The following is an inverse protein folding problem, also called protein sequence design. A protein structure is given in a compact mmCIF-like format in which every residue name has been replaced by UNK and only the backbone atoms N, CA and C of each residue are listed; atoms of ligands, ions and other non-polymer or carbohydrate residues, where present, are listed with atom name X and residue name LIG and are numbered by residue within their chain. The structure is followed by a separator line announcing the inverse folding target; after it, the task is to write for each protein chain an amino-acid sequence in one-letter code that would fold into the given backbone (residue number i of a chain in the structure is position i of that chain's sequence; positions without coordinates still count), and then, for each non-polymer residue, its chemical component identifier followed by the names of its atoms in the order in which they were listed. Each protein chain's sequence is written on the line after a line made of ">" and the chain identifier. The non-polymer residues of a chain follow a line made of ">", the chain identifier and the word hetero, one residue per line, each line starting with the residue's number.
data_IF_068241471506
#
_entry.id   IF_068241471506
#
_cell.length_a   1.000
_cell.length_b   1.000
_cell.length_c   1.000
_cell.angle_alpha   90.00
_cell.angle_beta   90.00
_cell.angle_gamma   90.00
#
_symmetry.space_group_name_H-M   'P 1'
#
loop_
_entity.id
_entity.type
_entity.pdbx_description
1 polymer ?
#
# COMPACT_ATOMS: atom_id res chain seq x y z
N UNK A 1 -11.90 2.96 -11.47
CA UNK A 1 -10.73 3.61 -11.11
C UNK A 1 -9.27 3.25 -11.84
N UNK A 2 -8.16 3.94 -11.46
CA UNK A 2 -6.78 3.20 -11.86
C UNK A 2 -5.83 3.53 -11.25
N UNK A 3 -5.18 1.84 -10.80
CA UNK A 3 -3.92 2.16 -10.10
C UNK A 3 -2.53 1.54 -11.04
N UNK A 4 -1.79 2.74 -11.23
CA UNK A 4 -0.96 2.57 -12.38
C UNK A 4 0.44 2.76 -11.72
N UNK A 5 0.76 0.88 -11.53
CA UNK A 5 2.40 0.75 -11.46
C UNK A 5 3.54 1.91 -12.11
N UNK A 6 4.47 2.06 -11.60
CA UNK A 6 5.65 2.67 -11.90
C UNK A 6 5.73 3.69 -12.74
N UNK A 7 4.48 4.31 -12.45
CA UNK A 7 3.85 5.46 -13.14
C UNK A 7 4.76 6.57 -13.64
N UNK A 8 5.99 6.90 -12.70
CA UNK A 8 7.08 7.84 -13.27
C UNK A 8 8.31 7.43 -14.28
N UNK A 9 8.19 6.30 -14.75
CA UNK A 9 9.19 5.36 -15.32
C UNK A 9 8.30 5.22 -16.74
N UNK A 10 7.58 5.57 -17.30
CA UNK A 10 7.05 5.40 -19.12
C UNK A 10 7.96 5.78 -20.28
N UNK A 11 8.02 7.32 -19.90
CA UNK A 11 8.92 7.49 -21.14
C UNK A 11 10.41 7.42 -20.43
N UNK A 12 11.07 6.74 -21.07
CA UNK A 12 12.38 6.50 -21.56
C UNK A 12 13.28 7.69 -21.89
N UNK A 13 14.61 8.10 -20.73
CA UNK A 13 15.59 9.38 -21.45
C UNK A 13 14.56 10.54 -20.62
N UNK A 14 13.85 10.43 -19.45
CA UNK A 14 12.77 11.82 -19.53
C UNK A 14 13.64 11.95 -17.84
N UNK A 15 14.76 12.52 -17.78
CA UNK A 15 14.59 12.85 -16.38
C UNK A 15 14.95 14.09 -15.19
N UNK A 16 13.63 14.95 -16.13
CA UNK A 16 12.66 15.87 -15.90
C UNK A 16 11.36 15.75 -15.86
N UNK A 17 11.50 14.52 -16.14
CA UNK A 17 9.65 13.70 -16.41
C UNK A 17 8.84 14.57 -17.06
N UNK A 18 8.68 15.55 -18.09
CA UNK A 18 8.55 16.03 -18.65
C UNK A 18 7.96 15.52 -19.74
N UNK A 19 7.94 14.48 -20.55
CA UNK A 19 7.46 13.49 -21.59
C UNK A 19 6.29 12.59 -20.79
N UNK A 20 6.94 12.07 -19.73
CA UNK A 20 5.71 11.41 -18.62
C UNK A 20 4.63 11.90 -18.05
N UNK A 21 5.08 13.28 -17.87
CA UNK A 21 4.21 14.56 -17.27
C UNK A 21 2.97 14.80 -18.33
N UNK A 22 3.46 14.73 -19.52
CA UNK A 22 2.57 15.54 -20.90
C UNK A 22 1.89 14.02 -21.49
N UNK A 23 2.81 12.92 -20.75
CA UNK A 23 1.79 11.29 -21.61
C UNK A 23 0.13 11.44 -20.13
N UNK A 24 0.68 11.58 -19.37
CA UNK A 24 -0.47 11.55 -18.06
C UNK A 24 -1.55 12.63 -18.45
N UNK A 25 -1.20 13.37 -18.59
CA UNK A 25 -2.07 14.90 -18.84
C UNK A 25 -2.54 14.61 -20.18
N UNK A 26 -2.41 14.15 -21.21
CA UNK A 26 -3.22 13.47 -22.21
C UNK A 26 -4.04 12.71 -22.39
N UNK A 27 -3.63 11.47 -21.14
CA UNK A 27 -4.65 10.44 -20.82
C UNK A 27 -5.53 10.52 -19.99
N UNK A 28 -5.39 11.96 -19.23
CA UNK A 28 -6.56 12.42 -18.08
C UNK A 28 -7.22 13.02 -18.59
N UNK A 29 -7.29 13.88 -19.99
CA UNK A 29 -8.35 14.56 -20.86
C UNK A 29 -9.05 13.37 -21.36
N UNK A 30 -8.78 12.44 -21.84
CA UNK A 30 -9.35 11.21 -22.37
C UNK A 30 -10.17 11.14 -21.43
N UNK A 31 -9.92 10.58 -20.13
CA UNK A 31 -10.77 9.77 -19.15
C UNK A 31 -11.81 11.02 -18.62
N UNK A 32 -10.93 12.45 -18.48
CA UNK A 32 -12.38 13.35 -17.67
C UNK A 32 -13.64 13.81 -19.23
N UNK A 33 -12.95 13.35 -20.38
CA UNK A 33 -14.05 13.55 -22.16
C UNK A 33 -15.13 12.69 -21.11
N UNK A 34 -14.56 11.41 -21.19
CA UNK A 34 -15.31 9.46 -21.81
C UNK A 34 -15.61 8.97 -20.24
N UNK A 35 -14.61 8.87 -19.38
CA UNK A 35 -15.09 8.65 -17.81
C UNK A 35 -14.81 9.45 -17.14
N UNK A 36 -15.67 10.54 -17.08
CA UNK A 36 -15.50 11.50 -15.63
C UNK A 36 -15.50 10.94 -14.48
N UNK A 37 -16.46 10.19 -13.91
CA UNK A 37 -16.26 8.77 -12.49
C UNK A 37 -15.21 8.06 -12.66
N UNK A 38 -13.90 8.50 -13.51
CA UNK A 38 -12.74 7.30 -13.10
C UNK A 38 -11.75 8.66 -12.48
N UNK A 39 -11.30 7.81 -11.41
CA UNK A 39 -9.92 8.38 -10.75
C UNK A 39 -8.58 7.39 -11.14
N UNK A 40 -8.09 7.85 -11.17
CA UNK A 40 -6.26 7.73 -11.73
C UNK A 40 -5.70 7.65 -10.22
N UNK A 41 -4.48 6.60 -9.79
CA UNK A 41 -3.72 6.88 -8.35
C UNK A 41 -2.50 5.96 -8.85
N UNK A 42 -1.32 7.05 -8.87
CA UNK A 42 0.02 6.73 -9.05
C UNK A 42 0.51 5.86 -8.13
N UNK A 43 1.81 4.99 -8.16
CA UNK A 43 3.25 4.62 -7.67
C UNK A 43 4.03 5.11 -8.56
N UNK A 44 4.28 6.64 -7.93
CA UNK A 44 5.03 7.32 -8.01
C UNK A 44 5.72 8.12 -7.10
N UNK A 45 5.22 8.48 -5.89
CA UNK A 45 6.14 8.99 -5.39
C UNK A 45 6.61 10.53 -5.05
N UNK A 46 5.88 11.01 -6.04
CA UNK A 46 6.52 12.50 -5.82
C UNK A 46 5.54 13.43 -6.34
N UNK A 47 4.34 13.69 -5.95
CA UNK A 47 3.26 14.35 -6.04
C UNK A 47 3.21 15.66 -6.10
N UNK A 48 4.00 16.23 -6.38
CA UNK A 48 4.59 17.73 -7.60
C UNK A 48 4.06 16.72 -8.90
N UNK A 49 4.84 15.64 -9.36
CA UNK A 49 5.49 15.78 -10.37
C UNK A 49 4.04 14.75 -10.71
N UNK A 50 3.39 14.03 -10.25
CA UNK A 50 2.19 12.87 -10.47
C UNK A 50 1.21 14.06 -10.40
N UNK A 51 0.69 14.74 -9.52
CA UNK A 51 -0.57 15.40 -9.86
C UNK A 51 -0.54 16.51 -10.68
N UNK A 52 0.44 17.09 -11.01
CA UNK A 52 0.68 17.99 -12.38
C UNK A 52 0.69 16.97 -13.59
N UNK A 53 0.92 15.38 -13.74
CA UNK A 53 0.15 15.03 -14.50
C UNK A 53 -1.20 14.71 -14.81
N UNK A 54 -2.07 14.69 -14.00
CA UNK A 54 -2.88 14.43 -13.90
C UNK A 54 -3.98 13.35 -13.15
N UNK A 55 -2.96 12.80 -12.36
CA UNK A 55 -3.31 12.29 -11.08
C UNK A 55 -4.79 12.73 -9.82
N UNK A 56 -5.19 11.99 -9.88
CA UNK A 56 -5.98 12.48 -8.80
C UNK A 56 -4.98 11.93 -7.45
N UNK A 57 -4.50 11.04 -6.79
CA UNK A 57 -3.49 10.63 -6.08
C UNK A 57 -2.31 10.18 -6.37
N UNK A 58 -1.59 10.02 -5.40
CA UNK A 58 -0.07 9.85 -5.64
C UNK A 58 0.26 8.87 -4.37
N UNK A 59 0.70 7.37 -4.46
CA UNK A 59 0.60 6.48 -3.32
C UNK A 59 2.30 7.08 -2.75
N UNK A 60 2.34 7.04 -0.93
CA UNK A 60 3.45 7.55 0.10
C UNK A 60 4.20 6.14 -0.70
N UNK A 61 5.19 5.74 -1.66
CA UNK A 61 5.92 4.49 -0.82
C UNK A 61 6.86 4.44 0.06
N UNK A 62 6.89 3.32 0.62
CA UNK A 62 7.49 2.44 2.03
C UNK A 62 8.94 2.83 1.62
N UNK A 63 9.76 2.60 0.24
CA UNK A 63 11.17 2.53 0.65
C UNK A 63 11.63 4.12 0.26
N UNK A 64 12.75 4.09 0.22
CA UNK A 64 13.54 5.35 0.33
C UNK A 64 13.25 6.50 1.54
N UNK A 65 13.21 7.97 0.85
CA UNK A 65 13.54 8.59 2.32
C UNK A 65 11.54 9.07 2.82
N UNK A 66 10.84 8.42 2.77
CA UNK A 66 9.71 8.56 3.67
C UNK A 66 9.53 8.26 4.60
N UNK A 67 10.49 7.50 5.28
CA UNK A 67 10.75 7.04 6.67
C UNK A 67 8.94 6.24 7.58
N UNK A 68 8.51 5.37 6.72
CA UNK A 68 7.11 4.76 6.72
C UNK A 68 7.31 3.67 7.40
N UNK A 69 8.12 2.52 6.86
CA UNK A 69 8.73 1.47 7.42
C UNK A 69 8.80 1.74 9.14
N UNK A 70 9.82 2.83 9.25
CA UNK A 70 10.18 3.18 10.97
C UNK A 70 8.76 3.20 11.34
N UNK A 71 7.91 3.06 11.08
CA UNK A 71 6.39 3.64 11.96
C UNK A 71 5.77 2.27 12.55
N UNK A 72 5.67 1.04 11.33
CA UNK A 72 5.22 -0.58 11.57
C UNK A 72 6.28 -1.48 11.09
N UNK A 73 6.91 -1.69 10.34
CA UNK A 73 8.07 -2.41 9.72
C UNK A 73 9.26 -2.71 9.98
N UNK A 74 10.06 -2.18 10.63
CA UNK A 74 11.81 -2.14 11.37
C UNK A 74 11.18 -3.12 12.87
N UNK A 75 12.55 -3.58 13.13
CA UNK A 75 12.54 -4.63 14.41
C UNK A 75 11.78 -4.04 15.47
N UNK A 76 11.55 -2.47 16.03
CA UNK A 76 11.07 -2.30 17.14
C UNK A 76 10.43 -1.07 15.98
N UNK A 77 9.08 -1.19 15.94
CA UNK A 77 8.18 0.02 15.03
C UNK A 77 7.78 0.57 15.73
N UNK A 78 7.60 2.28 15.59
CA UNK A 78 7.01 3.32 16.49
C UNK A 78 6.03 3.28 17.50
N UNK A 79 5.30 2.39 16.56
CA UNK A 79 3.67 1.85 16.80
C UNK A 79 3.77 0.43 17.57
N UNK A 80 4.92 -0.07 18.35
CA UNK A 80 4.98 -1.14 18.80
C UNK A 80 5.20 -0.64 20.51
N UNK A 81 4.73 -1.46 21.74
CA UNK A 81 4.93 -1.48 22.65
C UNK A 81 6.52 -1.56 23.30
N UNK A 82 7.40 -2.19 22.47
CA UNK A 82 8.58 -1.99 22.76
C UNK A 82 9.53 -1.35 21.57
N UNK A 83 8.89 0.10 20.94
CA UNK A 83 9.27 1.02 20.20
C UNK A 83 10.59 1.77 20.63
N UNK A 84 11.82 1.52 19.82
CA UNK A 84 12.84 2.21 20.16
C UNK A 84 13.09 3.62 19.32
N UNK A 85 12.06 3.91 18.11
CA UNK A 85 12.15 4.89 17.54
C UNK A 85 11.47 6.21 17.58
N UNK A 86 11.94 6.90 16.67
CA UNK A 86 10.81 8.33 16.48
C UNK A 86 9.83 8.50 14.89
N UNK A 87 8.59 8.77 15.64
CA UNK A 87 8.06 9.31 14.23
C UNK A 87 8.49 10.76 13.81
N UNK A 88 9.46 11.45 13.93
CA UNK A 88 9.67 12.59 13.69
C UNK A 88 10.27 13.09 12.16
N UNK A 89 11.02 11.78 11.55
CA UNK A 89 11.38 11.82 10.19
C UNK A 89 10.51 11.29 9.56
N UNK A 90 9.73 10.66 9.72
CA UNK A 90 8.49 10.55 9.31
C UNK A 90 7.58 11.89 9.03
N UNK A 91 7.14 12.38 10.07
CA UNK A 91 6.61 13.20 10.17
C UNK A 91 6.71 14.31 8.95
N UNK A 92 8.06 14.80 9.52
CA UNK A 92 9.03 16.05 8.62
C UNK A 92 9.30 15.29 6.80
N UNK A 93 9.18 13.86 6.58
CA UNK A 93 9.37 13.88 5.31
C UNK A 93 7.59 13.57 4.33
N UNK A 94 6.54 13.63 5.57
CA UNK A 94 5.30 13.68 5.05
C UNK A 94 4.63 14.95 5.04
N UNK A 95 5.07 15.86 5.71
CA UNK A 95 4.59 17.47 5.56
C UNK A 95 5.20 18.27 4.11
N UNK A 96 6.07 17.15 4.08
CA UNK A 96 7.14 17.98 2.86
C UNK A 96 6.60 17.72 1.32
N UNK A 97 5.91 16.32 1.57
CA UNK A 97 5.48 15.38 0.43
C UNK A 97 3.93 16.24 0.74
N UNK A 98 3.54 16.61 1.21
CA UNK A 98 1.78 17.01 1.27
C UNK A 98 1.37 18.39 1.22
N UNK A 99 3.10 19.36 1.55
CA UNK A 99 3.09 20.42 0.95
C UNK A 99 3.05 20.70 -0.95
N UNK A 100 3.76 19.20 -1.17
CA UNK A 100 4.52 19.24 -2.22
C UNK A 100 2.93 18.95 -3.75
N UNK A 101 1.85 18.67 -2.79
CA UNK A 101 0.53 18.64 -3.04
C UNK A 101 -0.24 19.55 -3.69
N UNK A 102 0.36 21.28 -3.21
CA UNK A 102 -0.10 21.86 -3.72
C UNK A 102 -1.74 22.42 -3.75
N UNK A 103 -2.58 21.48 -3.22
CA UNK A 103 -4.28 21.20 -2.93
C UNK A 103 -4.66 20.54 -4.08
N UNK A 104 -3.60 20.07 -4.95
CA UNK A 104 -4.26 19.76 -6.22
C UNK A 104 -4.67 18.12 -6.73
N UNK A 105 -3.98 17.43 -5.82
CA UNK A 105 -4.86 16.02 -5.46
C UNK A 105 -4.15 15.19 -3.66
N UNK A 106 -4.31 13.80 -3.61
CA UNK A 106 -4.33 13.31 -2.44
C UNK A 106 -3.06 12.75 -2.13
N UNK A 107 -2.20 12.61 -1.26
CA UNK A 107 -1.37 11.45 -0.57
C UNK A 107 -2.13 10.11 -0.32
N UNK A 108 -1.88 8.90 -0.97
CA UNK A 108 -2.42 7.70 -0.43
C UNK A 108 -1.30 6.88 0.54
N UNK A 109 -2.14 6.90 1.81
CA UNK A 109 -1.38 6.69 2.90
C UNK A 109 -1.52 4.63 2.74
N UNK A 110 -1.35 4.18 2.24
CA UNK A 110 -1.14 2.30 2.51
C UNK A 110 -1.01 2.06 3.80
N UNK A 111 -1.88 0.92 4.21
CA UNK A 111 -1.72 0.23 5.73
C UNK A 111 -0.12 -0.53 4.90
N UNK A 112 -1.14 -0.83 3.85
CA UNK A 112 0.44 -2.70 3.11
C UNK A 112 0.23 -2.26 1.84
N UNK A 113 0.66 -3.38 0.84
CA UNK A 113 0.74 -3.82 -0.45
C UNK A 113 1.04 -4.89 -0.56
N UNK A 114 1.14 -5.59 -1.99
CA UNK A 114 1.66 -6.82 -2.43
C UNK A 114 2.73 -7.20 -2.17
N UNK A 115 3.78 -6.38 -1.97
CA UNK A 115 5.33 -5.79 -2.15
C UNK A 115 6.06 -5.70 -0.65
N UNK A 116 5.04 -5.57 0.41
CA UNK A 116 5.82 -5.42 1.78
C UNK A 116 4.98 -6.23 2.84
N UNK A 117 5.91 -6.62 3.50
CA UNK A 117 5.27 -7.61 4.79
C UNK A 117 3.79 -6.88 5.51
N UNK A 118 3.06 -7.77 6.35
CA UNK A 118 1.97 -7.49 6.86
C UNK A 118 2.23 -6.84 7.97
N UNK A 119 1.21 -5.84 8.54
CA UNK A 119 1.33 -4.77 9.85
C UNK A 119 1.18 -6.14 10.80
N UNK A 120 0.40 -7.25 10.97
CA UNK A 120 0.66 -7.80 11.94
C UNK A 120 1.94 -8.58 12.34
N UNK A 121 3.07 -8.56 11.32
CA UNK A 121 3.72 -9.24 11.67
C UNK A 121 4.65 -8.78 12.53
N UNK A 122 4.79 -7.88 13.05
CA UNK A 122 5.19 -6.89 14.21
C UNK A 122 4.91 -5.80 14.95
N UNK A 123 3.59 -6.00 14.89
CA UNK A 123 2.43 -5.36 15.50
C UNK A 123 1.41 -6.35 16.14
N UNK A 124 0.91 -6.25 17.35
CA UNK A 124 -0.03 -7.27 17.99
C UNK A 124 -1.48 -6.19 17.93
N UNK A 125 -2.29 -6.87 17.98
CA UNK A 125 -3.57 -6.61 17.78
C UNK A 125 -3.76 -5.21 18.61
N UNK A 126 -3.30 -5.24 19.85
CA UNK A 126 -3.76 -3.64 20.24
C UNK A 126 -2.60 -2.18 19.94
N UNK A 127 -1.93 -3.15 19.57
CA UNK A 127 -0.66 -1.64 18.16
C UNK A 127 -1.45 -1.76 17.31
N UNK A 128 -1.95 -2.65 16.85
CA UNK A 128 -2.82 -2.04 15.08
C UNK A 128 -3.54 -1.58 15.72
N UNK A 129 -4.45 -1.71 16.18
CA UNK A 129 -5.70 -0.68 16.60
C UNK A 129 -4.96 0.61 16.65
N UNK A 130 -4.23 1.39 17.31
CA UNK A 130 -2.86 2.86 17.26
C UNK A 130 -2.73 2.64 16.22
N UNK A 131 -2.19 2.19 15.39
CA UNK A 131 -1.58 1.94 14.25
C UNK A 131 -2.47 2.60 12.92
N UNK A 132 -4.04 1.43 13.28
CA UNK A 132 -5.24 1.96 12.26
C UNK A 132 -5.69 2.92 12.63
N UNK A 133 -5.72 3.66 13.76
CA UNK A 133 -6.56 4.97 14.43
C UNK A 133 -5.52 6.37 13.87
N UNK A 134 -3.95 6.01 13.64
CA UNK A 134 -3.08 7.06 12.86
C UNK A 134 -3.54 7.16 11.42
N UNK A 135 -3.05 5.85 11.00
CA UNK A 135 -3.15 5.99 9.25
C UNK A 135 -5.14 6.67 9.15
N UNK A 136 -6.10 6.34 9.48
CA UNK A 136 -7.54 6.85 8.99
C UNK A 136 -7.59 8.41 9.79
N UNK A 137 -6.92 9.03 10.65
CA UNK A 137 -6.65 10.47 10.98
C UNK A 137 -5.61 11.06 10.22
N UNK A 138 -4.81 10.61 9.49
CA UNK A 138 -4.08 11.42 9.00
C UNK A 138 -4.62 12.41 6.94
N UNK A 139 -3.82 13.51 7.23
CA UNK A 139 -4.54 13.75 6.27
C UNK A 139 -4.11 13.17 4.89
N UNK A 140 -5.18 12.98 3.68
CA UNK A 140 -4.76 12.15 2.98
C UNK A 140 -6.04 10.79 2.68
N UNK A 141 -5.66 10.02 1.74
CA UNK A 141 -6.45 8.85 1.56
C UNK A 141 -5.57 7.66 2.18
N UNK A 142 -6.54 7.35 3.04
CA UNK A 142 -6.10 5.42 3.36
C UNK A 142 -6.34 4.60 2.51
N UNK A 143 -5.62 3.55 2.09
CA UNK A 143 -5.42 2.64 1.10
C UNK A 143 -5.57 1.52 2.14
N UNK A 144 -6.31 0.75 2.30
CA UNK A 144 -6.59 -0.76 3.04
C UNK A 144 -6.04 -1.74 2.78
N UNK A 145 -5.03 -2.55 2.71
CA UNK A 145 -4.23 -3.30 1.55
C UNK A 145 -5.42 -4.70 2.66
N UNK A 146 -6.38 -5.60 1.48
CA UNK A 146 -7.04 -6.55 2.22
C UNK A 146 -6.17 -7.60 3.11
N UNK A 147 -7.13 -7.37 4.44
CA UNK A 147 -6.70 -8.82 5.49
C UNK A 147 -5.63 -7.82 6.80
N UNK A 148 -5.45 -6.51 6.44
CA UNK A 148 -4.96 -5.92 7.53
C UNK A 148 -5.82 -5.71 8.21
N UNK A 149 -7.37 -4.95 7.96
CA UNK A 149 -7.94 -4.34 9.10
C UNK A 149 -8.61 -5.48 9.99
N UNK A 150 -8.62 -6.87 9.18
CA UNK A 150 -8.70 -8.07 10.35
C UNK A 150 -7.33 -9.24 10.82
N UNK A 151 -6.24 -8.09 10.92
CA UNK A 151 -4.85 -8.39 11.13
C UNK A 151 -4.54 -9.42 10.40
N UNK A 152 -4.20 -10.00 9.27
CA UNK A 152 -3.72 -10.94 8.73
C UNK A 152 -2.36 -11.25 9.00
N UNK A 153 -2.00 -12.40 9.32
CA UNK A 153 -0.30 -12.28 9.61
C UNK A 153 0.53 -12.32 8.22
N UNK A 154 1.61 -12.20 8.36
CA UNK A 154 2.74 -12.54 7.27
C UNK A 154 2.96 -14.07 7.59
N UNK A 155 3.04 -14.62 6.55
CA UNK A 155 3.27 -16.71 6.72
C UNK A 155 4.66 -16.39 5.90
N UNK A 156 5.77 -16.77 6.63
CA UNK A 156 7.11 -16.37 6.62
C UNK A 156 7.01 -18.04 5.30
N UNK A 157 8.22 -17.75 4.54
CA UNK A 157 8.81 -18.94 3.24
C UNK A 157 7.64 -19.49 2.81
N UNK A 158 6.41 -18.59 2.18
CA UNK A 158 5.69 -19.21 1.57
C UNK A 158 5.86 -18.99 -0.04
N UNK A 159 5.59 -19.70 -0.79
CA UNK A 159 5.99 -19.65 -3.18
C UNK A 159 4.58 -20.30 -3.27
N UNK A 160 4.66 -19.37 -3.97
CA UNK A 160 3.36 -19.57 -5.21
C UNK A 160 3.54 -20.72 -6.11
N UNK A 161 2.65 -20.64 -6.80
CA UNK A 161 2.80 -22.38 -7.62
C UNK A 161 3.88 -21.54 -9.15
N UNK A 162 3.88 -20.39 -9.06
CA UNK A 162 5.06 -19.64 -10.41
C UNK A 162 6.16 -20.40 -9.62
N UNK A 163 6.70 -20.25 -8.25
CA UNK A 163 7.91 -20.38 -7.09
C UNK A 163 7.91 -18.67 -6.30
N UNK A 164 8.98 -19.67 -5.63
CA UNK A 164 8.54 -18.09 -4.32
C UNK A 164 9.23 -16.94 -4.52
N UNK A 165 8.77 -15.63 -4.51
CA UNK A 165 9.32 -14.18 -4.27
C UNK A 165 9.50 -14.27 -2.59
N UNK A 166 10.18 -13.26 -2.13
CA UNK A 166 10.09 -12.78 -0.87
C UNK A 166 9.00 -12.37 -0.28
N UNK A 167 8.55 -11.47 -1.42
CA UNK A 167 7.03 -10.78 -0.45
C UNK A 167 5.51 -12.16 -0.96
N UNK A 168 5.97 -13.04 -1.05
CA UNK A 168 4.42 -14.09 -1.20
C UNK A 168 3.63 -13.76 -0.43
N UNK A 169 5.08 -13.67 1.27
CA UNK A 169 3.81 -14.52 2.24
C UNK A 169 2.85 -13.20 2.58
N UNK A 170 2.84 -12.01 1.99
CA UNK A 170 1.64 -11.00 2.55
C UNK A 170 0.69 -10.99 1.04
N UNK A 171 0.50 -12.48 0.15
CA UNK A 171 -0.76 -12.80 -0.62
C UNK A 171 -1.40 -13.30 -0.51
N UNK A 172 -1.24 -14.08 0.80
CA UNK A 172 -2.33 -15.53 1.76
C UNK A 172 -3.73 -14.77 1.09
N UNK A 173 -4.85 -15.97 0.59
CA UNK A 173 -5.94 -15.89 0.79
C UNK A 173 -6.59 -15.08 1.97
N UNK A 174 -7.80 -14.11 1.66
CA UNK A 174 -8.66 -13.39 2.48
C UNK A 174 -9.24 -14.81 3.21
N UNK A 175 -9.18 -14.32 4.58
CA UNK A 175 -10.04 -14.84 5.60
C UNK A 175 -11.59 -14.19 6.04
N UNK A 176 -12.59 -14.89 5.40
CA UNK A 176 -14.17 -14.44 5.67
C UNK A 176 -14.43 -14.97 6.38
N UNK A 177 -14.14 -16.16 7.29
CA UNK A 177 -15.16 -17.19 8.01
C UNK A 177 -14.19 -18.38 8.66
N UNK A 178 -14.84 -18.92 9.27
CA UNK A 178 -14.64 -20.60 9.88
C UNK A 178 -14.84 -21.70 9.05
N UNK A 179 -15.92 -21.37 7.84
CA UNK A 179 -15.96 -22.09 7.00
C UNK A 179 -14.69 -23.05 6.25
N UNK A 180 -14.69 -24.37 5.36
CA UNK A 180 -13.51 -24.74 4.34
C UNK A 180 -13.54 -22.94 3.70
N UNK A 181 -11.69 -23.63 3.78
CA UNK A 181 -10.86 -22.86 2.96
C UNK A 181 -11.22 -21.11 3.59
N UNK A 182 -11.65 -20.72 4.68
CA UNK A 182 -11.68 -19.77 5.24
C UNK A 182 -12.94 -18.99 4.11
N UNK A 183 -14.14 -19.61 3.91
CA UNK A 183 -14.88 -18.92 2.96
C UNK A 183 -14.14 -18.58 1.62
N UNK A 184 -12.96 -18.12 1.40
CA UNK A 184 -12.34 -17.70 0.33
C UNK A 184 -12.58 -18.41 -1.07
N UNK A 185 -12.59 -19.98 -1.31
CA UNK A 185 -13.06 -20.53 -2.19
C UNK A 185 -13.48 -22.14 -2.13
N UNK A 186 -14.81 -22.07 -3.33
CA UNK A 186 -14.77 -24.10 -2.91
C UNK A 186 -13.95 -24.83 -3.86
N UNK A 187 -12.76 -24.62 -4.45
CA UNK A 187 -11.59 -25.44 -4.67
C UNK A 187 -11.41 -26.09 -3.93
N UNK A 188 -10.17 -26.96 -4.04
CA UNK A 188 -9.32 -28.08 -3.33
C UNK A 188 -8.55 -27.34 -2.61
N UNK A 189 -7.75 -27.27 -1.75
CA UNK A 189 -6.37 -26.52 -1.43
C UNK A 189 -5.42 -26.84 -1.97
N UNK A 190 -4.79 -28.16 -2.82
CA UNK A 190 -4.50 -28.45 -3.30
C UNK A 190 -4.18 -27.75 -5.14
N UNK A 191 -5.49 -26.40 -5.46
CA UNK A 191 -5.46 -25.63 -6.33
C UNK A 191 -5.14 -24.15 -6.36
N UNK A 192 -4.71 -24.03 -4.75
CA UNK A 192 -4.87 -22.58 -4.62
C UNK A 192 -3.33 -22.14 -5.40
N UNK A 193 -3.22 -20.79 -5.68
CA UNK A 193 -2.30 -20.34 -6.12
C UNK A 193 -0.99 -20.46 -5.11
N UNK A 194 -1.76 -19.81 -3.99
CA UNK A 194 -0.84 -19.36 -2.73
C UNK A 194 -1.72 -20.47 -1.71
N UNK A 195 -0.93 -21.18 -0.66
CA UNK A 195 -1.58 -21.34 0.33
C UNK A 195 -2.44 -20.58 1.63
N UNK A 196 -3.45 -21.03 1.91
CA UNK A 196 -3.84 -20.21 2.92
C UNK A 196 -3.27 -20.51 3.96
N UNK A 197 -3.14 -19.08 4.93
CA UNK A 197 -3.05 -19.51 6.40
C UNK A 197 -3.69 -19.88 7.14
N UNK A 198 -3.21 -20.88 7.42
CA UNK A 198 -3.99 -21.63 8.96
C UNK A 198 -3.82 -21.65 10.20
N UNK A 199 -3.33 -20.21 10.41
CA UNK A 199 -3.27 -20.00 11.94
C UNK A 199 -4.47 -19.46 12.67
N UNK A 200 -5.69 -19.17 11.47
CA UNK A 200 -6.76 -18.42 11.65
C UNK A 200 -7.01 -17.78 12.77
N UNK A 201 -5.66 -16.68 12.85
CA UNK A 201 -6.11 -15.74 14.25
C UNK A 201 -6.69 -15.00 14.04
N UNK A 202 -7.12 -14.35 12.64
CA UNK A 202 -8.32 -12.58 11.91
C UNK A 202 -9.51 -13.29 12.43
N UNK A 203 -9.94 -14.47 13.25
CA UNK A 203 -11.48 -14.49 12.96
C UNK A 203 -12.22 -14.71 14.63
N UNK A 204 -11.39 -14.20 15.53
CA UNK A 204 -12.66 -13.65 17.11
C UNK A 204 -12.82 -11.98 17.42
#
# INVERSE_FOLDING_TARGET
>A
GFRVDMAGSLVKNDPESKGTIALWQNIREFLDEEFPDAAMVSEWGEPDKSLIGGFHMDFLLHFGPSHYNDLFRCDHPYFSKDAEGSAKEFVAAYQANYAKTDGKGLICIPSGNHDMDRLAKNLDTDELKVAFAFLLSMPGAPFIYYGDEIGMHYVEGLTSVEGGYGRTSSRTPMQWDDSLSAGFSAARKDKYYIALDESRTCQR
#
